data_IF_944399135451
#
_entry.id   IF_944399135451
#
_cell.length_a   1.000
_cell.length_b   1.000
_cell.length_c   1.000
_cell.angle_alpha   90.00
_cell.angle_beta   90.00
_cell.angle_gamma   90.00
#
_symmetry.space_group_name_H-M   'P 1'
#
loop_
_entity.id
_entity.type
_entity.pdbx_description
1 polymer ?
#
# COMPACT_ATOMS: atom_id res chain seq x y z
N UNK A 1 0.83 -40.86 11.75
CA UNK A 1 1.85 -39.56 10.32
C UNK A 1 1.82 -39.17 12.01
N UNK A 2 3.01 -38.29 11.92
CA UNK A 2 3.91 -37.68 12.64
C UNK A 2 3.50 -36.56 11.77
N UNK A 3 3.15 -34.95 12.25
CA UNK A 3 2.90 -34.00 11.42
C UNK A 3 4.66 -33.66 11.77
N UNK A 4 5.02 -32.46 10.74
CA UNK A 4 6.57 -31.99 10.44
C UNK A 4 6.22 -30.62 11.27
N UNK A 5 7.49 -31.01 11.70
CA UNK A 5 8.05 -29.60 12.55
C UNK A 5 8.22 -29.06 12.01
N UNK A 6 7.50 -27.39 12.65
CA UNK A 6 8.05 -26.23 12.05
C UNK A 6 9.48 -25.58 11.83
N UNK A 7 9.95 -25.30 11.13
CA UNK A 7 11.81 -25.01 11.09
C UNK A 7 11.73 -24.01 12.14
N UNK A 8 12.81 -24.19 13.26
CA UNK A 8 13.23 -23.58 14.10
C UNK A 8 13.66 -21.83 13.29
N UNK A 9 14.13 -22.25 12.26
CA UNK A 9 14.39 -20.68 11.54
C UNK A 9 13.18 -19.74 11.61
N UNK A 10 11.79 -20.40 11.58
CA UNK A 10 10.84 -19.49 11.34
C UNK A 10 10.30 -18.72 12.34
N UNK A 11 11.13 -19.20 13.83
CA UNK A 11 10.57 -18.37 14.87
C UNK A 11 12.14 -17.31 15.08
N UNK A 12 13.27 -17.42 14.49
CA UNK A 12 14.03 -16.33 14.49
C UNK A 12 14.09 -15.79 13.07
N UNK A 13 13.03 -15.53 12.51
CA UNK A 13 13.28 -14.85 10.95
C UNK A 13 13.43 -13.64 11.22
N UNK A 14 14.64 -12.74 10.83
CA UNK A 14 14.70 -11.92 10.82
C UNK A 14 14.67 -11.08 9.05
N UNK A 15 13.73 -10.03 9.18
CA UNK A 15 13.74 -9.76 7.66
C UNK A 15 15.22 -9.35 6.87
N UNK A 16 15.14 -9.97 5.60
CA UNK A 16 15.89 -9.39 4.61
C UNK A 16 15.36 -8.76 3.25
N UNK A 17 16.09 -7.95 2.79
CA UNK A 17 15.57 -7.65 1.19
C UNK A 17 15.33 -8.77 0.54
N UNK A 18 14.26 -8.76 -0.26
CA UNK A 18 13.98 -9.68 -0.97
C UNK A 18 13.64 -9.16 -2.41
N UNK A 19 14.30 -10.02 -3.49
CA UNK A 19 14.57 -9.77 -5.37
C UNK A 19 13.91 -10.76 -6.04
N UNK A 20 12.87 -11.18 -6.63
CA UNK A 20 12.23 -11.52 -7.71
C UNK A 20 11.57 -11.23 -8.75
N UNK A 21 12.53 -11.67 -9.87
CA UNK A 21 12.11 -12.12 -11.48
C UNK A 21 12.28 -12.78 -11.65
N UNK A 22 11.37 -12.59 -13.07
CA UNK A 22 10.97 -13.50 -14.04
C UNK A 22 10.91 -12.88 -15.59
N UNK A 23 11.54 -13.72 -16.20
CA UNK A 23 12.39 -13.21 -17.27
C UNK A 23 11.42 -14.26 -18.70
N UNK A 24 10.51 -13.67 -19.51
CA UNK A 24 9.80 -14.21 -20.33
C UNK A 24 10.56 -13.59 -22.36
N UNK A 25 10.33 -14.29 -23.13
CA UNK A 25 10.41 -13.73 -24.11
C UNK A 25 9.20 -12.53 -24.48
N UNK A 26 8.47 -12.40 -23.84
CA UNK A 26 7.74 -11.03 -24.12
C UNK A 26 7.99 -9.75 -22.98
N UNK A 27 8.68 -10.36 -22.06
CA UNK A 27 8.55 -9.27 -20.58
C UNK A 27 9.60 -9.73 -19.67
N UNK A 28 10.49 -8.95 -18.53
CA UNK A 28 10.77 -9.29 -17.67
C UNK A 28 9.91 -8.30 -16.87
N UNK A 29 9.56 -9.04 -15.08
CA UNK A 29 9.05 -8.62 -14.39
C UNK A 29 10.04 -8.60 -13.02
N UNK A 30 9.94 -7.88 -12.36
CA UNK A 30 10.77 -7.76 -10.68
C UNK A 30 9.89 -7.03 -9.87
N UNK A 31 9.89 -7.91 -8.78
CA UNK A 31 9.69 -7.88 -7.32
C UNK A 31 10.45 -7.34 -6.39
N UNK A 32 10.56 -6.49 -5.99
CA UNK A 32 11.33 -6.37 -4.99
C UNK A 32 10.46 -6.41 -3.18
N UNK A 33 11.07 -6.47 -2.19
CA UNK A 33 11.02 -6.46 -1.00
C UNK A 33 11.78 -5.50 -0.18
N UNK A 34 11.58 -4.36 -0.05
CA UNK A 34 12.61 -3.66 1.00
C UNK A 34 12.02 -2.72 1.87
N UNK A 35 13.00 -2.84 2.85
CA UNK A 35 13.06 -2.41 4.45
C UNK A 35 13.58 -1.09 4.63
N UNK A 36 14.12 -0.04 4.12
CA UNK A 36 14.26 0.83 4.31
C UNK A 36 14.09 1.65 3.28
N UNK A 37 13.88 3.17 3.19
CA UNK A 37 13.72 4.43 2.32
C UNK A 37 15.08 4.40 1.26
N UNK A 38 16.41 4.12 2.04
CA UNK A 38 17.44 4.25 0.96
C UNK A 38 17.48 2.76 0.09
N UNK A 39 16.74 1.57 0.39
CA UNK A 39 16.67 0.71 -0.24
C UNK A 39 16.03 0.69 -2.08
N UNK A 40 14.47 1.89 -1.37
CA UNK A 40 13.32 2.28 -2.38
C UNK A 40 14.44 3.07 -3.10
N UNK A 41 14.97 3.83 -3.09
CA UNK A 41 15.50 5.04 -3.49
C UNK A 41 16.76 4.41 -4.53
N UNK A 42 17.38 3.37 -4.10
CA UNK A 42 18.50 2.44 -4.71
C UNK A 42 17.43 1.81 -6.15
N UNK A 43 16.28 0.78 -5.58
CA UNK A 43 15.38 0.63 -6.38
C UNK A 43 15.11 1.37 -7.58
N UNK A 44 14.48 2.22 -7.73
CA UNK A 44 14.53 3.34 -8.57
C UNK A 44 15.46 3.82 -9.26
N UNK A 45 16.71 3.88 -8.57
CA UNK A 45 17.66 4.44 -9.13
C UNK A 45 18.10 3.36 -10.59
N UNK A 46 18.14 2.16 -10.27
CA UNK A 46 18.93 1.04 -10.29
C UNK A 46 17.30 1.20 -11.91
N UNK A 47 16.33 0.97 -11.75
CA UNK A 47 15.38 0.97 -12.73
C UNK A 47 14.98 2.70 -13.22
N UNK A 48 15.22 3.05 -13.35
CA UNK A 48 15.53 4.68 -13.31
C UNK A 48 14.53 5.23 -15.00
N UNK A 49 14.99 4.01 -15.68
CA UNK A 49 14.32 4.62 -17.41
C UNK A 49 13.26 3.39 -17.49
N UNK A 50 12.59 2.56 -16.34
CA UNK A 50 11.26 1.92 -15.85
C UNK A 50 10.20 2.49 -15.26
N UNK A 51 9.20 2.31 -15.47
CA UNK A 51 7.91 2.44 -14.55
C UNK A 51 8.43 1.95 -13.85
N UNK A 52 8.32 2.30 -12.49
CA UNK A 52 8.53 1.79 -11.44
C UNK A 52 7.12 1.98 -9.78
N UNK A 53 6.26 0.65 -10.48
CA UNK A 53 5.49 1.04 -9.29
C UNK A 53 5.59 0.83 -7.50
N UNK A 54 5.03 1.39 -6.70
CA UNK A 54 5.19 1.73 -5.18
C UNK A 54 4.10 0.77 -4.84
N UNK A 55 4.45 -0.40 -4.11
CA UNK A 55 3.16 -1.21 -4.12
C UNK A 55 3.06 -1.44 -2.30
N UNK A 56 1.88 -1.43 -1.68
CA UNK A 56 1.11 -1.26 -0.03
C UNK A 56 0.41 -2.85 -0.39
N UNK A 57 -1.10 -2.37 -0.30
CA UNK A 57 -1.71 -3.71 -0.27
C UNK A 57 -1.80 -4.17 -1.90
N UNK A 58 -1.59 -3.49 -2.67
CA UNK A 58 -2.09 -4.34 -4.13
C UNK A 58 -3.32 -4.09 -4.99
N UNK A 59 -4.51 -3.74 -3.49
CA UNK A 59 -5.78 -3.74 -3.97
C UNK A 59 -6.51 -2.67 -5.65
N UNK A 60 -5.55 -2.33 -5.59
CA UNK A 60 -5.90 -1.84 -7.05
C UNK A 60 -6.14 -2.20 -8.13
N UNK A 61 -4.77 -3.04 -8.07
CA UNK A 61 -5.04 -4.43 -9.51
C UNK A 61 -6.25 -4.93 -9.56
N UNK A 62 -7.24 -5.21 -8.59
CA UNK A 62 -8.76 -5.57 -8.72
C UNK A 62 -9.79 -4.57 -9.65
N UNK A 63 -9.47 -3.02 -9.65
CA UNK A 63 -10.27 -2.45 -9.93
C UNK A 63 -9.27 -1.64 -11.03
N UNK A 64 -8.03 -1.35 -10.92
CA UNK A 64 -7.86 -0.24 -12.14
C UNK A 64 -8.01 -0.66 -13.48
N UNK A 65 -8.19 -2.12 -14.07
CA UNK A 65 -9.41 -2.27 -15.50
C UNK A 65 -10.38 -1.73 -15.54
N UNK A 66 -10.70 -1.09 -14.69
CA UNK A 66 -11.98 -0.39 -15.01
C UNK A 66 -12.00 0.77 -15.45
N UNK A 67 -11.15 1.95 -15.16
CA UNK A 67 -10.40 2.82 -15.41
C UNK A 67 -9.75 3.65 -16.63
N UNK A 68 -8.68 2.50 -16.72
CA UNK A 68 -7.92 2.68 -18.26
C UNK A 68 -8.23 2.88 -19.21
N UNK A 69 -9.40 2.45 -19.53
CA UNK A 69 -10.59 2.62 -20.83
C UNK A 69 -10.06 1.80 -21.28
N UNK A 70 -9.82 0.56 -21.62
CA UNK A 70 -9.14 -0.87 -22.06
C UNK A 70 -9.99 -1.89 -22.07
N UNK A 71 -11.16 -1.50 -22.68
CA UNK A 71 -12.50 -2.84 -22.94
C UNK A 71 -11.88 -3.86 -23.66
N UNK A 72 -12.02 -5.53 -23.23
CA UNK A 72 -13.25 -5.85 -21.93
C UNK A 72 -12.56 -5.72 -20.66
N UNK A 73 -11.40 -4.89 -20.16
CA UNK A 73 -10.73 -4.56 -19.07
C UNK A 73 -10.80 -5.99 -18.40
N UNK A 74 -10.07 -6.24 -18.89
CA UNK A 74 -9.59 -7.76 -18.94
C UNK A 74 -7.64 -7.62 -18.27
N UNK A 75 -7.49 -6.58 -18.17
CA UNK A 75 -5.65 -6.27 -18.18
C UNK A 75 -6.34 -4.96 -17.13
N UNK A 76 -5.31 -5.31 -15.82
CA UNK A 76 -4.82 -4.42 -14.79
C UNK A 76 -3.69 -3.43 -15.44
N UNK A 77 -3.54 -2.52 -14.44
CA UNK A 77 -2.45 -1.60 -14.53
C UNK A 77 -1.28 -1.69 -14.00
N UNK A 78 -0.16 -2.82 -14.20
CA UNK A 78 0.65 -2.81 -13.33
C UNK A 78 2.16 -2.68 -14.06
N UNK A 79 3.31 -2.02 -13.46
CA UNK A 79 4.59 -1.85 -14.05
C UNK A 79 5.41 -3.42 -14.21
N UNK A 80 6.33 -3.27 -14.89
CA UNK A 80 7.47 -4.23 -14.95
C UNK A 80 8.31 -4.20 -14.09
N UNK A 81 8.69 -2.94 -12.78
CA UNK A 81 9.23 -3.04 -11.52
C UNK A 81 7.90 -2.54 -10.54
N UNK A 82 8.09 -3.81 -9.35
CA UNK A 82 6.95 -3.26 -8.04
C UNK A 82 8.06 -3.53 -6.79
N UNK A 83 7.77 -2.81 -6.44
CA UNK A 83 8.26 -2.52 -4.94
C UNK A 83 7.14 -2.08 -3.66
N UNK A 84 7.16 -3.47 -3.25
CA UNK A 84 6.63 -3.85 -1.87
C UNK A 84 7.19 -2.43 -0.76
N UNK A 85 6.75 -1.61 -0.26
CA UNK A 85 7.00 -0.76 0.86
C UNK A 85 6.70 -1.43 2.18
N UNK A 86 5.64 -2.30 2.42
CA UNK A 86 5.25 -2.33 3.45
C UNK A 86 6.03 -2.64 5.10
N UNK A 87 7.31 -2.47 4.93
CA UNK A 87 8.33 -3.29 5.60
C UNK A 87 9.20 -1.79 6.17
N UNK A 88 8.60 -1.01 5.65
CA UNK A 88 9.86 0.57 5.93
C UNK A 88 9.00 0.94 6.96
N UNK A 89 9.71 1.29 7.85
CA UNK A 89 9.53 1.78 9.44
C UNK A 89 8.55 3.05 9.30
N UNK A 90 8.83 4.01 8.64
CA UNK A 90 8.98 5.38 8.43
C UNK A 90 7.35 6.07 7.73
N UNK A 91 7.16 4.31 6.74
CA UNK A 91 6.09 4.45 6.04
C UNK A 91 5.18 3.98 6.51
N UNK A 92 5.34 2.83 7.80
CA UNK A 92 4.23 2.22 8.53
C UNK A 92 3.59 3.14 9.78
N UNK A 93 4.65 4.11 10.08
CA UNK A 93 4.22 4.77 11.25
C UNK A 93 3.19 6.07 11.31
N UNK A 94 2.30 5.83 12.44
CA UNK A 94 1.20 6.99 12.66
C UNK A 94 1.75 7.18 13.92
N UNK A 95 2.01 8.91 13.39
CA UNK A 95 2.47 9.66 14.65
C UNK A 95 2.07 11.25 15.06
N UNK A 96 1.17 11.19 16.06
CA UNK A 96 0.78 12.41 16.29
C UNK A 96 1.70 13.77 16.73
N UNK A 97 1.00 14.64 16.08
CA UNK A 97 1.86 15.45 15.79
C UNK A 97 1.74 16.67 16.84
N UNK A 98 2.50 16.62 18.03
CA UNK A 98 2.14 17.34 19.47
C UNK A 98 1.74 18.87 18.78
N UNK A 99 0.64 19.46 19.91
CA UNK A 99 0.03 20.57 20.13
C UNK A 99 -0.66 21.06 19.11
N UNK A 100 -1.20 19.96 17.73
CA UNK A 100 -2.17 20.34 16.97
C UNK A 100 -2.67 18.49 16.80
N UNK A 101 -4.16 19.21 17.15
CA UNK A 101 -5.19 17.43 16.39
C UNK A 101 -5.11 17.31 15.24
N UNK A 102 -3.62 16.53 15.03
CA UNK A 102 -2.99 16.38 13.66
C UNK A 102 -2.50 14.94 13.99
N UNK A 103 -2.66 13.92 13.02
CA UNK A 103 -1.79 12.80 12.54
C UNK A 103 -0.29 12.87 11.47
N UNK A 104 0.94 12.13 11.80
CA UNK A 104 1.24 12.10 10.56
C UNK A 104 1.40 10.86 10.18
N UNK A 105 1.01 10.05 8.93
CA UNK A 105 0.56 8.80 8.73
C UNK A 105 1.52 8.86 7.12
N UNK A 106 2.09 7.70 7.84
CA UNK A 106 2.76 6.68 6.59
C UNK A 106 2.33 6.45 5.44
N UNK A 107 2.84 6.20 4.24
CA UNK A 107 1.70 5.69 3.32
C UNK A 107 1.77 4.23 2.97
N UNK A 108 2.35 3.54 3.57
CA UNK A 108 1.99 2.01 3.67
C UNK A 108 1.00 1.99 4.73
N UNK A 109 0.67 2.70 6.02
CA UNK A 109 -0.42 2.55 6.87
C UNK A 109 -1.69 1.71 5.83
N UNK A 110 -2.54 0.97 6.10
CA UNK A 110 -3.47 0.26 5.90
C UNK A 110 -4.91 1.11 6.18
N UNK A 111 -5.94 1.31 5.39
CA UNK A 111 -7.29 1.68 5.84
C UNK A 111 -7.70 1.52 7.42
N UNK A 112 -7.71 0.12 7.76
CA UNK A 112 -7.96 -0.58 9.12
C UNK A 112 -7.20 0.22 10.48
N UNK A 113 -5.87 0.37 10.32
CA UNK A 113 -5.18 1.26 11.03
C UNK A 113 -5.48 2.32 11.20
N UNK A 114 -5.13 3.31 9.82
CA UNK A 114 -5.48 4.80 9.78
C UNK A 114 -6.94 4.70 10.65
N UNK A 115 -8.09 4.39 10.46
CA UNK A 115 -9.08 3.87 10.71
C UNK A 115 -9.20 3.84 12.12
N UNK A 116 -8.48 3.11 13.26
CA UNK A 116 -8.37 2.70 14.57
C UNK A 116 -8.05 4.14 14.96
N UNK A 117 -6.64 4.26 14.66
CA UNK A 117 -6.12 6.16 14.86
C UNK A 117 -6.60 7.01 14.57
N UNK A 118 -7.63 7.44 14.09
CA UNK A 118 -8.65 8.55 13.81
C UNK A 118 -9.69 8.58 14.77
N UNK A 119 -10.00 7.23 15.32
CA UNK A 119 -11.04 6.62 16.33
C UNK A 119 -10.82 7.27 17.49
N UNK A 120 -9.06 7.24 17.77
CA UNK A 120 -8.28 7.05 19.38
C UNK A 120 -7.95 8.72 19.30
N UNK A 121 -7.73 9.31 18.39
CA UNK A 121 -7.65 11.00 18.62
C UNK A 121 -8.76 11.63 18.15
N UNK A 122 -9.69 11.32 17.41
CA UNK A 122 -10.95 12.13 17.66
C UNK A 122 -12.14 12.53 18.76
N UNK A 123 -11.15 12.25 19.63
CA UNK A 123 -12.27 12.76 21.12
C UNK A 123 -12.35 14.01 20.91
N UNK A 124 -11.50 14.65 20.25
CA UNK A 124 -11.69 16.46 20.37
C UNK A 124 -11.44 16.95 19.05
N UNK A 125 -11.70 16.02 17.89
CA UNK A 125 -11.78 16.92 16.68
C UNK A 125 -13.08 16.35 15.78
N UNK A 126 -14.08 17.12 15.66
CA UNK A 126 -15.21 16.88 14.73
C UNK A 126 -14.52 16.16 12.80
N UNK A 127 -13.69 16.59 12.40
CA UNK A 127 -13.08 16.31 11.52
C UNK A 127 -12.26 15.07 11.15
N UNK A 128 -11.63 14.26 12.40
CA UNK A 128 -11.44 13.33 12.73
C UNK A 128 -12.43 12.39 12.66
N UNK A 129 -13.63 12.71 13.34
CA UNK A 129 -14.55 11.79 13.12
C UNK A 129 -15.43 11.29 12.03
N UNK A 130 -15.29 12.39 11.30
CA UNK A 130 -16.26 12.66 9.89
C UNK A 130 -15.38 12.06 9.16
N UNK A 131 -14.03 12.12 8.86
CA UNK A 131 -13.40 10.95 8.26
C UNK A 131 -13.36 10.06 9.18
N UNK A 132 -12.98 9.29 9.66
CA UNK A 132 -13.02 7.91 10.60
C UNK A 132 -13.98 7.28 9.84
N UNK A 133 -15.71 7.98 10.31
CA UNK A 133 -17.02 7.54 9.96
C UNK A 133 -16.98 7.24 8.18
N UNK A 134 -16.47 7.95 7.34
CA UNK A 134 -16.51 8.11 5.71
C UNK A 134 -15.69 6.72 5.72
N UNK A 135 -14.05 6.51 5.94
CA UNK A 135 -13.61 5.39 6.11
C UNK A 135 -13.90 3.98 6.38
N UNK A 136 -14.91 4.08 7.49
CA UNK A 136 -15.30 3.00 7.95
C UNK A 136 -16.42 2.17 6.81
N UNK A 137 -17.08 3.04 6.08
CA UNK A 137 -17.86 2.58 5.03
C UNK A 137 -17.06 2.16 3.37
N UNK A 138 -15.86 2.42 3.68
CA UNK A 138 -14.99 2.10 2.71
C UNK A 138 -14.75 0.47 2.53
N UNK A 139 -14.94 0.10 1.13
CA UNK A 139 -14.75 -1.78 1.03
C UNK A 139 -14.99 -2.42 2.15
N UNK A 140 -14.77 -3.73 2.11
CA UNK A 140 -15.02 -4.91 3.40
C UNK A 140 -13.85 -4.72 4.08
N UNK A 141 -13.88 -5.66 5.20
CA UNK A 141 -12.47 -5.46 5.87
C UNK A 141 -11.25 -6.65 5.63
N UNK A 142 -11.20 -6.83 4.41
CA UNK A 142 -10.30 -7.71 3.64
C UNK A 142 -9.55 -7.11 3.46
N UNK A 143 -10.25 -5.92 2.38
CA UNK A 143 -9.39 -4.66 1.42
C UNK A 143 -9.21 -4.00 1.87
N UNK A 144 -10.18 -2.93 3.28
CA UNK A 144 -9.05 -2.48 4.34
C UNK A 144 -7.71 -2.83 5.20
N UNK A 145 -7.77 -3.91 4.98
CA UNK A 145 -6.75 -5.31 5.78
C UNK A 145 -5.33 -4.52 5.25
N UNK A 146 -5.44 -4.53 3.75
CA UNK A 146 -4.52 -4.36 2.85
C UNK A 146 -4.21 -3.01 1.97
N UNK A 147 -5.20 -2.47 2.03
CA UNK A 147 -5.16 -0.80 1.23
C UNK A 147 -4.89 -0.11 1.93
N UNK A 148 -3.57 0.49 1.09
CA UNK A 148 -3.24 2.09 2.33
C UNK A 148 -4.11 3.11 1.63
N UNK A 149 -3.63 4.18 2.86
CA UNK A 149 -4.79 5.29 2.11
C UNK A 149 -3.52 6.05 1.19
N UNK A 150 -2.58 6.22 1.19
CA UNK A 150 -1.66 7.07 -0.22
C UNK A 150 -1.97 6.09 -1.33
N UNK A 151 -2.23 4.79 -1.35
CA UNK A 151 -2.52 3.92 -2.65
C UNK A 151 -4.25 4.15 -3.39
N UNK A 152 -4.71 4.72 -2.05
CA UNK A 152 -5.95 5.25 -2.64
C UNK A 152 -6.20 6.63 -3.55
N UNK A 153 -5.06 7.22 -2.52
CA UNK A 153 -5.19 8.73 -3.50
C UNK A 153 -4.28 8.93 -4.76
N UNK A 154 -3.21 7.61 -4.62
CA UNK A 154 -2.25 7.30 -5.94
C UNK A 154 -3.29 6.87 -6.61
N UNK A 155 -4.52 6.18 -6.69
CA UNK A 155 -5.12 5.46 -7.77
C UNK A 155 -6.25 6.81 -8.44
N UNK A 156 -6.98 7.25 -7.18
CA UNK A 156 -7.55 8.20 -7.84
C UNK A 156 -6.54 9.36 -8.81
N UNK A 157 -5.56 10.03 -8.36
CA UNK A 157 -4.85 10.85 -8.78
C UNK A 157 -4.40 10.34 -10.73
N UNK A 158 -3.97 8.79 -10.58
CA UNK A 158 -3.69 8.27 -12.18
C UNK A 158 -5.10 8.11 -12.66
N UNK A 159 -6.31 8.13 -12.08
CA UNK A 159 -7.81 7.97 -12.83
C UNK A 159 -8.62 8.97 -12.40
N UNK A 160 -8.59 9.84 -12.99
CA UNK A 160 -9.41 11.03 -12.60
C UNK A 160 -11.12 10.64 -12.33
N UNK A 161 -11.62 9.55 -13.08
CA UNK A 161 -12.61 8.72 -13.16
C UNK A 161 -12.61 8.02 -12.22
N UNK A 162 -11.67 7.64 -11.22
CA UNK A 162 -12.04 6.37 -10.01
C UNK A 162 -12.72 7.41 -8.73
N UNK A 163 -13.74 6.84 -8.59
CA UNK A 163 -14.62 7.75 -6.95
C UNK A 163 -13.89 7.07 -6.36
N UNK A 164 -12.82 8.18 -5.17
CA UNK A 164 -12.42 7.63 -4.36
C UNK A 164 -12.47 8.40 -3.23
N UNK A 165 -13.02 7.17 -2.29
CA UNK A 165 -13.70 7.10 -1.00
C UNK A 165 -13.00 7.57 0.19
N UNK A 166 -11.56 8.29 -0.16
CA UNK A 166 -11.14 9.12 0.75
C UNK A 166 -11.01 10.74 -0.01
N UNK A 167 -10.72 11.10 -0.48
CA UNK A 167 -10.52 12.00 -1.59
C UNK A 167 -11.45 12.82 -1.56
N UNK A 168 -12.44 13.59 -0.68
CA UNK A 168 -13.47 14.35 -0.98
C UNK A 168 -13.25 15.62 -1.25
N UNK A 169 -13.72 16.15 -2.22
CA UNK A 169 -13.82 17.97 -2.81
C UNK A 169 -15.10 17.92 -2.37
#
# INVERSE_FOLDING_TARGET
VHDPEVPSFIASYVPIPLCFHQASEAAVVWWYKVLTLEQLSAVQAKHKDESVMVVGGLTSRGVSKYFNQTAPYNRPVLSSVLVDITSIPALTAIVPVSDKNCLSVGAAVSLTALLAALRQTASDNPYLETLAHHMSKVANHQVRNAATWAGNLSLARAFPSFPSDLVTG
#
